data_IF_466194404764
#
_entry.id   IF_466194404764
#
_cell.length_a   1.000
_cell.length_b   1.000
_cell.length_c   1.000
_cell.angle_alpha   90.00
_cell.angle_beta   90.00
_cell.angle_gamma   90.00
#
_symmetry.space_group_name_H-M   'P 1'
#
loop_
_entity.id
_entity.type
_entity.pdbx_description
1 polymer ?
#
# COMPACT_ATOMS: atom_id res chain seq x y z
N UNK A 1 30.12 -5.55 5.11
CA UNK A 1 29.42 -5.87 3.62
C UNK A 1 27.85 -4.85 4.09
N UNK A 2 27.65 -4.05 2.79
CA UNK A 2 26.15 -3.41 3.10
C UNK A 2 25.35 -4.17 2.33
N UNK A 3 24.38 -4.44 2.98
CA UNK A 3 22.84 -5.08 2.07
C UNK A 3 21.87 -4.34 2.18
N UNK A 4 21.30 -3.70 0.73
CA UNK A 4 20.59 -2.70 0.48
C UNK A 4 19.11 -3.18 1.31
N UNK A 5 19.03 -2.25 1.56
CA UNK A 5 17.16 -2.44 1.99
C UNK A 5 15.94 -2.93 1.03
N UNK A 6 15.23 -4.16 1.27
CA UNK A 6 14.53 -4.19 0.18
C UNK A 6 13.09 -2.58 -0.08
N UNK A 7 12.94 -2.67 -0.74
CA UNK A 7 11.75 -1.26 -1.12
C UNK A 7 10.43 -1.54 -0.50
N UNK A 8 9.73 -0.78 0.04
CA UNK A 8 8.82 -1.36 0.66
C UNK A 8 7.64 -0.29 -0.23
N UNK A 9 6.62 -0.87 -0.60
CA UNK A 9 5.36 0.49 -0.62
C UNK A 9 3.79 0.18 -0.32
N UNK A 10 3.38 1.12 0.31
CA UNK A 10 2.40 1.10 1.01
C UNK A 10 1.38 1.46 -0.22
N UNK A 11 0.49 0.53 -0.19
CA UNK A 11 -1.17 0.60 -0.83
C UNK A 11 -1.80 0.40 -0.06
N UNK A 12 -3.01 1.54 -0.30
CA UNK A 12 -3.94 2.33 0.30
C UNK A 12 -5.28 2.34 -0.26
N UNK A 13 -6.53 2.62 0.32
CA UNK A 13 -7.91 2.25 -0.10
C UNK A 13 -8.24 1.52 0.20
N UNK A 14 -9.69 1.63 -0.52
CA UNK A 14 -10.84 0.98 0.23
C UNK A 14 -11.98 0.99 -1.26
N UNK A 15 -12.55 -0.28 -1.18
CA UNK A 15 -13.91 -0.80 -1.58
C UNK A 15 -13.60 -1.80 -2.71
N UNK A 16 -14.83 -2.74 -2.58
CA UNK A 16 -14.59 -4.17 -3.00
C UNK A 16 -14.57 -3.93 -4.92
N UNK A 17 -14.92 -3.14 -5.71
CA UNK A 17 -15.26 -2.54 -6.36
C UNK A 17 -13.35 -2.48 -7.58
N UNK A 18 -12.52 -1.63 -6.52
CA UNK A 18 -11.80 -2.03 -6.75
C UNK A 18 -10.38 -2.79 -6.73
N UNK A 19 -10.84 -4.08 -5.57
CA UNK A 19 -10.05 -5.25 -5.67
C UNK A 19 -9.08 -5.83 -6.48
N UNK A 20 -9.79 -5.89 -7.91
CA UNK A 20 -8.95 -6.28 -9.20
C UNK A 20 -7.81 -5.56 -9.36
N UNK A 21 -8.27 -4.22 -9.38
CA UNK A 21 -7.06 -3.22 -9.60
C UNK A 21 -6.13 -3.33 -8.89
N UNK A 22 -5.94 -3.47 -7.38
CA UNK A 22 -5.26 -3.65 -6.12
C UNK A 22 -4.25 -4.54 -6.39
N UNK A 23 -5.21 -5.90 -6.51
CA UNK A 23 -4.29 -7.20 -6.90
C UNK A 23 -3.25 -6.81 -7.52
N UNK A 24 -3.47 -6.40 -8.83
CA UNK A 24 -2.51 -6.46 -9.88
C UNK A 24 -1.92 -5.25 -9.60
N UNK A 25 -1.96 -4.16 -9.14
CA UNK A 25 -0.72 -3.66 -8.10
C UNK A 25 0.11 -4.39 -7.38
N UNK A 26 -0.38 -5.29 -6.34
CA UNK A 26 0.35 -6.27 -5.32
C UNK A 26 0.97 -6.69 -6.22
N UNK A 27 0.57 -7.50 -7.62
CA UNK A 27 1.06 -8.67 -8.38
C UNK A 27 2.57 -7.90 -8.55
N UNK A 28 2.42 -6.89 -9.35
CA UNK A 28 3.31 -6.16 -10.52
C UNK A 28 4.46 -5.76 -9.07
N UNK A 29 3.96 -5.06 -7.98
CA UNK A 29 5.22 -4.68 -7.24
C UNK A 29 6.22 -6.28 -6.52
N UNK A 30 5.10 -6.79 -6.28
CA UNK A 30 6.11 -8.04 -5.98
C UNK A 30 7.26 -8.71 -7.07
N UNK A 31 7.10 -8.51 -8.31
CA UNK A 31 7.66 -8.79 -9.39
C UNK A 31 8.57 -7.88 -10.14
N UNK A 32 8.83 -6.56 -9.40
CA UNK A 32 9.89 -5.51 -9.02
C UNK A 32 10.44 -6.00 -7.94
N UNK A 33 10.21 -7.18 -6.90
CA UNK A 33 11.09 -7.01 -5.60
C UNK A 33 10.38 -6.57 -4.65
N UNK A 34 9.66 -5.84 -4.32
CA UNK A 34 9.09 -4.85 -3.55
C UNK A 34 7.69 -5.60 -2.82
N UNK A 35 8.14 -5.31 -1.55
CA UNK A 35 7.89 -5.81 -0.18
C UNK A 35 6.16 -4.87 -0.14
N UNK A 36 4.78 -5.12 -0.24
CA UNK A 36 3.57 -4.74 -0.06
C UNK A 36 3.39 -4.35 1.30
N UNK A 37 3.23 -3.16 1.64
CA UNK A 37 3.15 -2.88 3.15
C UNK A 37 1.27 -2.37 3.16
N UNK A 38 0.51 -2.71 4.02
CA UNK A 38 -0.89 -2.57 4.16
C UNK A 38 -1.58 -2.11 5.04
N UNK A 39 -2.23 -1.31 5.73
CA UNK A 39 -3.45 -1.87 6.59
C UNK A 39 -3.72 -2.95 7.17
N UNK A 40 -3.76 -4.19 6.42
CA UNK A 40 -3.44 -5.47 6.87
C UNK A 40 -5.34 -5.83 7.08
N UNK A 41 -6.34 -4.73 6.50
CA UNK A 41 -7.03 -5.41 6.70
C UNK A 41 -8.27 -6.45 5.23
N UNK A 42 -9.94 -5.95 4.79
CA UNK A 42 -9.57 -6.18 3.66
C UNK A 42 -10.07 -5.95 2.53
N UNK A 43 -10.57 -5.94 1.38
CA UNK A 43 -11.26 -5.07 0.75
C UNK A 43 -9.79 -4.88 -0.65
N UNK A 44 -9.29 -4.12 -0.77
CA UNK A 44 -8.13 -3.21 -1.11
C UNK A 44 -6.71 -3.91 -0.49
N UNK A 45 -6.69 -3.45 0.69
CA UNK A 45 -5.48 -3.97 1.41
C UNK A 45 -5.81 -5.65 1.12
N UNK A 46 -6.70 -5.83 1.56
CA UNK A 46 -6.56 -7.69 1.22
C UNK A 46 -6.43 -8.48 -0.51
N UNK A 47 -7.04 -7.51 -1.26
CA UNK A 47 -6.83 -8.13 -2.35
C UNK A 47 -5.25 -7.34 -2.97
N UNK A 48 -4.78 -6.60 -2.54
CA UNK A 48 -2.85 -5.69 -2.72
C UNK A 48 -2.15 -7.17 -2.32
N UNK A 49 -2.27 -7.72 -0.82
CA UNK A 49 -1.52 -8.62 -0.32
C UNK A 49 -1.68 -9.93 -0.91
N UNK A 50 -2.43 -10.43 -1.74
CA UNK A 50 -3.18 -11.26 -2.24
C UNK A 50 -2.32 -11.53 -3.16
N UNK A 51 -2.34 -10.36 -4.75
CA UNK A 51 -1.51 -10.40 -5.41
C UNK A 51 -0.17 -10.20 -5.62
N UNK A 52 0.42 -9.97 -4.35
CA UNK A 52 1.77 -9.97 -3.93
C UNK A 52 1.78 -11.28 -3.90
N UNK A 53 1.26 -12.46 -3.04
CA UNK A 53 2.03 -13.84 -2.89
C UNK A 53 1.32 -14.44 -3.67
N UNK A 54 0.90 -14.09 -4.75
CA UNK A 54 0.89 -15.22 -5.98
C UNK A 54 1.95 -14.93 -7.06
N UNK A 55 2.55 -13.99 -6.85
CA UNK A 55 3.59 -13.48 -7.75
C UNK A 55 5.35 -13.55 -6.33
N UNK A 56 4.65 -14.09 -5.48
CA UNK A 56 5.98 -14.70 -4.65
C UNK A 56 6.89 -13.76 -4.06
N UNK A 57 6.18 -12.89 -3.38
CA UNK A 57 6.50 -11.65 -2.36
C UNK A 57 6.28 -11.59 -1.10
N UNK A 58 6.75 -10.56 -0.79
CA UNK A 58 6.37 -10.20 0.97
C UNK A 58 5.75 -9.09 1.11
N UNK A 59 4.77 -9.49 1.91
CA UNK A 59 3.65 -8.42 2.52
C UNK A 59 3.97 -8.92 4.00
N UNK A 60 3.58 -6.90 4.55
CA UNK A 60 3.63 -6.83 6.17
C UNK A 60 2.03 -5.75 6.30
N UNK A 61 1.75 -6.41 7.49
CA UNK A 61 0.05 -5.62 7.74
C UNK A 61 0.51 -5.07 9.02
N UNK A 62 -0.01 -3.65 9.00
CA UNK A 62 -0.07 -2.84 10.00
C UNK A 62 -1.46 -2.21 10.51
N UNK A 63 -2.07 -3.23 11.92
CA UNK A 63 -3.08 -3.75 12.30
C UNK A 63 -3.20 -2.00 12.73
N UNK A 64 -4.99 -1.47 13.53
CA UNK A 64 -5.00 -0.72 14.04
C UNK A 64 -5.49 -1.35 15.63
N UNK A 65 -5.83 -2.59 15.78
CA UNK A 65 -6.13 -3.03 17.01
C UNK A 65 -5.13 -4.39 17.86
N UNK A 66 -5.42 -4.61 18.31
CA UNK A 66 -4.58 -5.58 19.57
C UNK A 66 -4.45 -7.00 19.03
N UNK A 67 -5.17 -7.19 18.16
CA UNK A 67 -4.79 -9.01 17.59
C UNK A 67 -4.53 -8.84 16.09
N UNK A 68 -3.60 -9.76 16.08
CA UNK A 68 -2.88 -10.60 14.89
C UNK A 68 -4.25 -10.88 14.21
N UNK A 69 -5.10 -11.72 14.80
CA UNK A 69 -5.99 -12.68 14.02
C UNK A 69 -6.85 -11.24 13.04
N UNK A 70 -6.73 -10.34 13.13
CA UNK A 70 -7.52 -9.36 12.41
C UNK A 70 -7.05 -9.45 11.20
N UNK A 71 -5.70 -9.51 10.85
CA UNK A 71 -5.45 -9.49 9.44
C UNK A 71 -5.83 -10.48 8.80
N UNK A 72 -5.49 -9.81 7.02
CA UNK A 72 -6.05 -10.84 6.28
C UNK A 72 -5.34 -12.51 5.80
N UNK A 73 -5.98 -13.46 5.41
CA UNK A 73 -4.86 -14.27 5.36
C UNK A 73 -3.53 -14.24 4.68
N UNK A 74 -3.41 -12.83 3.73
CA UNK A 74 -2.05 -12.96 2.36
C UNK A 74 -1.23 -12.49 3.44
N UNK A 75 -1.37 -11.83 4.87
CA UNK A 75 -0.41 -11.14 5.18
C UNK A 75 0.71 -11.70 5.77
N UNK A 76 2.03 -11.86 5.57
CA UNK A 76 3.48 -12.96 6.15
C UNK A 76 3.85 -12.33 7.25
N UNK A 77 3.43 -11.12 7.75
CA UNK A 77 4.21 -10.33 8.91
C UNK A 77 2.86 -8.95 9.25
N UNK A 78 2.61 -9.19 10.11
CA UNK A 78 1.85 -8.65 10.80
C UNK A 78 2.27 -7.72 12.17
N UNK A 79 2.05 -6.63 11.87
CA UNK A 79 2.47 -5.29 13.38
C UNK A 79 1.38 -5.23 13.79
N UNK A 80 0.99 -5.39 15.03
CA UNK A 80 0.20 -4.61 16.33
C UNK A 80 0.06 -3.50 16.69
N UNK A 81 -1.40 -2.21 16.29
CA UNK A 81 0.04 -1.19 16.91
C UNK A 81 -0.97 -0.50 17.98
N UNK A 82 -2.50 -1.35 18.11
CA UNK A 82 -3.17 -0.95 19.09
C UNK A 82 -3.66 0.69 19.15
N UNK A 83 -3.30 1.31 18.19
CA UNK A 83 -3.62 3.00 18.59
C UNK A 83 -4.76 3.19 17.15
N UNK A 84 -5.65 2.32 16.45
CA UNK A 84 -6.80 2.76 15.58
C UNK A 84 -6.00 3.54 14.71
N UNK A 85 -6.96 4.67 13.93
CA UNK A 85 -6.61 4.74 12.95
C UNK A 85 -5.54 5.84 12.56
N UNK A 86 -4.77 6.29 13.86
CA UNK A 86 -3.37 6.56 13.88
C UNK A 86 -2.27 5.73 13.14
N UNK A 87 -2.50 4.54 13.06
CA UNK A 87 -1.74 3.79 11.95
C UNK A 87 -1.62 3.57 10.94
N UNK A 88 -2.32 5.08 10.41
CA UNK A 88 -2.57 5.65 8.71
C UNK A 88 -1.55 6.25 8.89
N UNK A 89 -0.74 6.43 9.69
CA UNK A 89 0.76 7.22 9.44
C UNK A 89 1.67 6.25 9.67
N UNK A 90 1.98 5.12 10.16
CA UNK A 90 2.73 3.95 10.27
C UNK A 90 3.08 3.45 8.39
N UNK A 91 1.67 3.42 8.34
CA UNK A 91 1.39 2.94 6.60
C UNK A 91 1.80 3.52 5.63
N UNK A 92 1.73 4.85 5.84
CA UNK A 92 2.20 5.78 4.73
C UNK A 92 3.54 5.91 5.17
N UNK A 93 4.42 5.75 6.23
CA UNK A 93 5.36 6.49 6.68
C UNK A 93 6.50 5.07 6.10
N UNK A 94 5.88 3.85 6.25
CA UNK A 94 6.48 2.80 6.01
C UNK A 94 6.73 2.39 4.46
N UNK A 95 6.18 2.90 3.74
CA UNK A 95 6.05 2.92 2.06
C UNK A 95 7.65 3.79 1.20
N UNK A 96 8.09 3.67 0.98
CA UNK A 96 9.29 4.45 0.08
C UNK A 96 8.24 4.87 -1.43
N UNK A 97 7.55 4.69 -1.72
CA UNK A 97 6.45 5.64 -2.18
C UNK A 97 4.82 4.77 -2.20
N UNK A 98 3.76 5.45 -2.03
CA UNK A 98 2.02 4.73 -1.28
C UNK A 98 1.48 5.15 -3.04
N UNK A 99 0.51 3.86 -3.27
CA UNK A 99 -0.02 3.77 -4.23
C UNK A 99 -1.45 3.96 -3.37
N UNK A 100 -2.14 4.91 -3.99
CA UNK A 100 -3.75 4.59 -3.49
C UNK A 100 -4.75 3.94 -4.76
N UNK A 101 -6.31 3.10 -3.91
CA UNK A 101 -6.39 2.56 -5.01
C UNK A 101 -7.79 2.74 -4.04
N UNK A 102 -8.98 3.38 -5.14
CA UNK A 102 -10.27 3.70 -4.77
C UNK A 102 -9.98 4.66 -3.39
N UNK A 103 -10.78 4.11 -2.45
CA UNK A 103 -10.93 4.73 -0.92
C UNK A 103 -11.94 5.60 -0.53
N UNK A 104 -11.78 6.20 0.89
CA UNK A 104 -12.46 7.28 0.96
C UNK A 104 -11.43 8.49 2.37
N UNK A 105 -12.16 8.65 3.31
CA UNK A 105 -11.20 9.73 4.37
C UNK A 105 -10.65 9.19 5.01
N UNK A 106 -10.18 7.57 5.09
CA UNK A 106 -8.81 7.22 6.00
C UNK A 106 -7.94 7.39 4.77
N UNK A 107 -8.39 7.15 3.28
CA UNK A 107 -7.16 6.80 2.15
C UNK A 107 -6.26 8.38 1.87
N UNK A 108 -7.29 9.35 2.22
CA UNK A 108 -7.46 10.78 1.92
C UNK A 108 -5.88 11.25 3.06
N UNK A 109 -6.22 10.43 4.10
CA UNK A 109 -5.38 10.78 5.56
C UNK A 109 -3.93 10.02 4.50
N UNK A 110 -4.26 8.98 4.61
CA UNK A 110 -2.70 8.01 4.14
C UNK A 110 -1.87 8.92 3.20
N UNK A 111 -2.97 9.38 2.12
CA UNK A 111 -1.83 10.03 0.81
C UNK A 111 -1.42 11.41 1.53
N UNK A 112 -2.24 12.16 2.07
CA UNK A 112 -1.36 13.56 2.71
C UNK A 112 -0.79 13.11 3.38
N UNK A 113 -0.26 12.23 4.26
CA UNK A 113 0.34 12.26 5.50
C UNK A 113 2.19 11.70 4.28
N UNK A 114 1.84 11.02 3.80
CA UNK A 114 2.70 10.77 2.29
C UNK A 114 3.35 11.40 1.86
N UNK A 115 2.36 12.67 1.42
CA UNK A 115 3.09 13.61 0.89
C UNK A 115 3.99 14.71 1.82
N UNK A 116 3.16 14.15 3.05
CA UNK A 116 3.70 15.51 4.40
C UNK A 116 4.80 15.00 4.49
N UNK A 117 5.36 13.52 4.50
CA UNK A 117 7.20 13.07 4.66
C UNK A 117 8.16 12.92 3.12
N UNK A 118 6.94 13.30 2.06
CA UNK A 118 7.98 13.55 1.20
C UNK A 118 8.18 12.13 0.05
N UNK A 119 7.11 11.24 0.34
CA UNK A 119 6.96 10.24 -0.47
C UNK A 119 6.12 10.52 -1.84
N UNK A 120 6.49 9.87 -2.46
CA UNK A 120 5.78 9.80 -4.07
C UNK A 120 4.22 9.14 -3.90
N UNK A 121 3.08 9.76 -3.88
CA UNK A 121 2.02 9.03 -3.91
C UNK A 121 1.04 9.20 -5.48
N UNK A 122 0.68 7.75 -5.89
CA UNK A 122 0.78 7.60 -6.66
C UNK A 122 -0.96 7.13 -6.99
N UNK A 123 -2.00 8.04 -7.40
CA UNK A 123 -3.73 8.08 -7.37
C UNK A 123 -4.06 6.86 -8.68
N UNK A 124 -4.42 5.47 -8.42
CA UNK A 124 -5.52 4.99 -9.58
C UNK A 124 -7.00 5.82 -9.82
N UNK A 125 -7.55 5.05 -10.56
CA UNK A 125 -8.62 5.51 -10.96
C UNK A 125 -9.79 4.96 -9.24
N UNK A 126 -11.21 5.74 -9.16
CA UNK A 126 -11.51 5.63 -7.81
C UNK A 126 -10.90 6.43 -6.69
N UNK A 127 -9.25 6.77 -6.67
CA UNK A 127 -8.85 7.06 -5.55
C UNK A 127 -9.33 8.89 -5.48
N UNK A 128 -9.04 9.39 -4.30
CA UNK A 128 -9.54 10.44 -3.80
C UNK A 128 -8.56 11.65 -4.63
N UNK A 129 -9.01 12.77 -4.89
CA UNK A 129 -8.03 13.81 -5.51
C UNK A 129 -7.29 14.28 -4.37
N UNK A 130 -5.96 14.31 -4.31
CA UNK A 130 -5.03 15.10 -3.15
C UNK A 130 -4.62 15.73 -3.83
N UNK A 131 -3.90 16.97 -3.54
CA UNK A 131 -3.17 17.74 -4.34
C UNK A 131 -1.58 17.41 -4.02
N UNK A 132 -0.34 17.02 -5.29
CA UNK A 132 0.18 16.74 -5.08
C UNK A 132 0.37 15.20 -5.64
N UNK A 133 -0.35 14.27 -5.47
CA UNK A 133 -0.56 13.09 -5.95
C UNK A 133 -0.87 13.14 -7.44
N UNK A 134 -0.24 11.93 -7.97
CA UNK A 134 0.08 11.65 -9.39
C UNK A 134 -0.74 10.70 -9.96
N UNK A 135 -1.60 11.08 -11.06
CA UNK A 135 -2.53 9.86 -11.53
C UNK A 135 -2.18 9.15 -12.43
N UNK A 136 -2.33 8.05 -12.05
CA UNK A 136 -1.70 6.88 -13.08
C UNK A 136 -3.16 6.46 -13.79
N UNK A 137 -2.85 5.64 -15.37
CA UNK A 137 -4.25 5.48 -15.77
C UNK A 137 -4.66 4.14 -15.53
N UNK A 138 -3.83 3.18 -14.96
CA UNK A 138 -3.85 1.84 -14.91
C UNK A 138 -2.75 1.49 -13.89
N UNK A 139 -2.73 -0.12 -13.03
CA UNK A 139 -2.00 -0.23 -12.02
C UNK A 139 -0.88 -0.60 -12.66
N UNK A 140 -0.21 -0.93 -13.98
CA UNK A 140 1.39 -1.34 -14.72
C UNK A 140 1.90 0.41 -14.57
N UNK A 141 1.18 1.43 -15.15
CA UNK A 141 1.74 2.94 -15.19
C UNK A 141 1.90 3.08 -13.50
N UNK A 142 0.78 2.72 -12.64
CA UNK A 142 1.12 3.63 -11.03
C UNK A 142 2.02 3.01 -10.44
N UNK A 143 2.88 1.37 -10.78
CA UNK A 143 3.84 0.79 -10.21
C UNK A 143 4.93 1.74 -10.58
N UNK A 144 4.83 1.54 -12.52
CA UNK A 144 5.73 2.40 -13.06
C UNK A 144 6.55 3.42 -12.03
N UNK A 145 5.03 5.01 -11.57
CA UNK A 145 5.26 5.85 -11.33
C UNK A 145 5.74 6.40 -9.99
N UNK A 146 5.16 5.06 -9.46
CA UNK A 146 5.70 4.54 -7.88
C UNK A 146 7.54 4.34 -7.97
N UNK A 147 8.20 4.06 -8.63
CA UNK A 147 9.04 3.29 -8.37
C UNK A 147 10.46 4.29 -9.17
N UNK A 148 10.01 5.28 -10.07
CA UNK A 148 10.37 6.07 -10.77
C UNK A 148 11.42 6.73 -9.87
N UNK A 149 12.63 6.71 -10.01
CA UNK A 149 14.22 7.29 -9.38
C UNK A 149 13.65 6.82 -7.74
N UNK A 150 13.73 5.78 -7.56
CA UNK A 150 13.52 5.75 -6.05
C UNK A 150 15.18 4.85 -5.95
N UNK A 151 15.82 4.94 -6.09
CA UNK A 151 17.34 4.50 -5.61
C UNK A 151 17.70 3.48 -6.17
#
# INVERSE_FOLDING_TARGET
MLTTMARQVAVVGSGAEWEAAAEEVGRLLAERGCTVVTGGLDEVMAAAHRGAKEAGGTTIAILPGESREAANPWADHTVVTGIGHARNLAVAASGDAVIAVGGSYGTIAEMALGLRLGRRVVALEGAPDVDGAVRAANPAEAVELALRNLG
#
